data_IF_035106463229
#
_entry.id   IF_035106463229
#
_cell.length_a   1.000
_cell.length_b   1.000
_cell.length_c   1.000
_cell.angle_alpha   90.00
_cell.angle_beta   90.00
_cell.angle_gamma   90.00
#
_symmetry.space_group_name_H-M   'P 1'
#
loop_
_entity.id
_entity.type
_entity.pdbx_description
1 polymer ?
#
# COMPACT_ATOMS: atom_id res chain seq x y z
N UNK A 1 -4.57 -15.29 -25.71
CA UNK A 1 -5.07 -15.08 -24.44
C UNK A 1 -4.24 -14.97 -23.08
N UNK A 2 -4.05 -13.57 -23.02
CA UNK A 2 -2.61 -13.14 -21.75
C UNK A 2 -3.03 -13.54 -20.61
N UNK A 3 -2.38 -14.21 -20.03
CA UNK A 3 -2.30 -14.51 -18.76
C UNK A 3 -1.12 -14.09 -17.80
N UNK A 4 -0.30 -13.15 -18.00
CA UNK A 4 0.86 -12.88 -17.08
C UNK A 4 0.53 -12.90 -16.19
N UNK A 5 0.77 -13.55 -15.58
CA UNK A 5 1.14 -14.52 -13.94
C UNK A 5 2.27 -12.69 -13.53
N UNK A 6 2.05 -11.55 -13.35
CA UNK A 6 2.86 -11.34 -12.48
C UNK A 6 2.67 -11.60 -10.67
N UNK A 7 3.39 -12.68 -10.83
CA UNK A 7 4.21 -13.13 -9.12
C UNK A 7 4.55 -12.25 -8.69
N UNK A 8 4.80 -11.12 -8.10
CA UNK A 8 5.42 -10.29 -6.81
C UNK A 8 5.83 -11.16 -5.85
N UNK A 9 6.75 -12.33 -6.28
CA UNK A 9 7.28 -12.59 -5.03
C UNK A 9 8.23 -11.48 -4.25
N UNK A 10 7.07 -11.14 -3.04
CA UNK A 10 8.21 -10.08 -2.15
C UNK A 10 9.14 -10.84 -1.01
N UNK A 11 10.60 -11.01 -1.71
CA UNK A 11 11.47 -11.54 -0.95
C UNK A 11 11.89 -10.55 -0.46
N UNK A 12 11.24 -10.29 1.03
CA UNK A 12 12.06 -9.45 2.17
C UNK A 12 13.26 -9.47 2.71
N UNK A 13 14.05 -9.02 1.57
CA UNK A 13 15.78 -9.18 2.20
C UNK A 13 15.52 -8.40 2.97
N UNK A 14 15.75 -7.57 4.13
CA UNK A 14 15.66 -6.68 5.24
C UNK A 14 17.77 -6.39 5.28
N UNK A 15 17.44 -4.95 5.03
CA UNK A 15 18.72 -4.29 5.53
C UNK A 15 18.64 -2.24 4.44
N UNK A 16 18.22 -2.46 3.55
CA UNK A 16 18.25 -0.93 2.56
C UNK A 16 16.78 -0.93 1.68
N UNK A 17 16.25 -1.71 1.36
CA UNK A 17 15.40 -2.11 0.66
C UNK A 17 14.06 -1.32 1.13
N UNK A 18 14.20 -1.47 2.77
CA UNK A 18 12.54 -1.58 3.34
C UNK A 18 12.42 -0.11 4.13
N UNK A 19 13.63 0.93 3.95
CA UNK A 19 13.43 2.36 4.70
C UNK A 19 12.73 2.89 3.20
N UNK A 20 13.42 2.78 2.26
CA UNK A 20 12.14 3.74 1.00
C UNK A 20 11.33 3.16 0.27
N UNK A 21 10.56 1.45 1.12
CA UNK A 21 9.11 0.49 0.91
C UNK A 21 8.18 1.92 1.14
N UNK A 22 8.53 2.00 2.30
CA UNK A 22 6.80 2.40 3.24
C UNK A 22 6.30 3.30 2.18
N UNK A 23 7.05 4.73 1.94
CA UNK A 23 6.90 5.80 1.46
C UNK A 23 5.91 5.65 -0.13
N UNK A 24 6.84 4.54 -0.80
CA UNK A 24 6.70 4.20 -2.34
C UNK A 24 5.13 3.10 -2.09
N UNK A 25 4.75 2.55 -1.26
CA UNK A 25 3.51 1.87 -1.04
C UNK A 25 1.97 2.67 -1.11
N UNK A 26 2.66 3.66 0.41
CA UNK A 26 1.81 4.25 0.63
C UNK A 26 1.38 5.35 -0.48
N UNK A 27 2.23 5.72 -1.39
CA UNK A 27 2.41 7.09 -2.62
C UNK A 27 1.43 6.17 -3.75
N UNK A 28 1.87 4.78 -3.98
CA UNK A 28 0.93 3.78 -5.17
C UNK A 28 -0.40 3.60 -4.86
N UNK A 29 -0.57 3.15 -3.48
CA UNK A 29 -1.79 3.42 -2.92
C UNK A 29 -2.79 4.22 -3.24
N UNK A 30 -2.32 5.55 -2.58
CA UNK A 30 -2.78 6.80 -3.05
C UNK A 30 -3.01 6.94 -4.39
N UNK A 31 -2.49 7.14 -5.28
CA UNK A 31 -2.56 7.40 -6.72
C UNK A 31 -3.25 6.23 -7.15
N UNK A 32 -3.82 5.11 -6.73
CA UNK A 32 -4.67 4.52 -7.26
C UNK A 32 -6.00 4.35 -6.72
N UNK A 33 -6.32 4.79 -5.24
CA UNK A 33 -7.59 5.36 -4.72
C UNK A 33 -7.99 6.40 -5.40
N UNK A 34 -7.42 7.66 -5.95
CA UNK A 34 -7.59 8.73 -7.00
C UNK A 34 -7.85 8.35 -8.16
N UNK A 35 -7.46 7.43 -8.79
CA UNK A 35 -8.27 7.03 -9.86
C UNK A 35 -9.54 6.23 -9.97
N UNK A 36 -10.14 6.26 -8.56
CA UNK A 36 -11.19 5.67 -8.54
C UNK A 36 -12.26 6.53 -7.56
N UNK A 37 -13.19 6.33 -8.06
CA UNK A 37 -14.69 6.86 -6.89
C UNK A 37 -14.57 7.17 -5.51
N UNK A 38 -14.11 8.51 -5.26
CA UNK A 38 -13.85 8.79 -4.42
C UNK A 38 -15.05 8.52 -3.03
N UNK A 39 -16.72 8.29 -3.44
CA UNK A 39 -17.40 8.01 -2.38
C UNK A 39 -17.95 6.67 -2.02
N UNK A 40 -16.69 5.80 -2.87
CA UNK A 40 -16.73 4.02 -2.59
C UNK A 40 -16.60 4.10 -1.43
N UNK A 41 -17.21 3.35 -0.69
CA UNK A 41 -16.85 2.84 0.56
C UNK A 41 -15.35 1.78 0.98
N UNK A 42 -15.47 0.88 -0.38
CA UNK A 42 -13.98 0.72 -0.44
C UNK A 42 -12.39 1.36 -0.59
N UNK A 43 -12.98 2.69 -1.28
CA UNK A 43 -12.44 4.07 -1.25
C UNK A 43 -12.18 4.43 -0.30
N UNK A 44 -12.72 4.54 0.50
CA UNK A 44 -12.57 5.19 1.14
C UNK A 44 -11.51 4.71 2.89
N UNK A 45 -12.25 3.28 2.75
CA UNK A 45 -11.37 2.47 3.98
C UNK A 45 -10.24 2.01 3.53
N UNK A 46 -9.92 2.35 2.08
CA UNK A 46 -8.56 1.86 1.59
C UNK A 46 -7.57 2.93 1.88
N UNK A 47 -8.50 4.51 1.59
CA UNK A 47 -7.64 5.65 1.95
C UNK A 47 -7.36 5.95 3.65
N UNK A 48 -7.95 5.40 4.52
CA UNK A 48 -8.03 5.47 5.79
C UNK A 48 -7.00 4.69 6.40
N UNK A 49 -6.95 3.51 5.85
CA UNK A 49 -5.46 2.23 6.27
C UNK A 49 -4.41 3.22 5.60
N UNK A 50 -4.54 3.66 4.72
CA UNK A 50 -2.93 4.84 3.51
C UNK A 50 -2.72 5.99 4.81
N UNK A 51 -4.05 6.41 5.18
CA UNK A 51 -3.06 7.56 6.68
C UNK A 51 -2.71 6.92 7.71
N UNK A 52 -3.23 5.81 8.00
CA UNK A 52 -2.74 5.32 9.26
C UNK A 52 -1.17 4.93 9.09
N UNK A 53 -0.99 3.97 7.86
CA UNK A 53 0.16 3.71 7.77
C UNK A 53 1.01 4.92 7.55
N UNK A 54 0.57 6.46 7.08
CA UNK A 54 1.29 6.94 6.75
C UNK A 54 1.88 7.50 8.66
N UNK A 55 0.46 7.20 9.21
CA UNK A 55 0.94 8.05 10.77
C UNK A 55 1.73 7.28 11.78
N UNK A 56 1.87 5.76 10.80
CA UNK A 56 3.07 4.54 11.46
C UNK A 56 4.32 5.07 10.63
N UNK A 57 4.51 5.43 9.33
CA UNK A 57 5.81 5.40 9.36
C UNK A 57 6.25 6.89 9.76
N UNK A 58 5.51 7.89 9.95
CA UNK A 58 5.98 9.08 10.32
C UNK A 58 6.52 8.87 12.30
N UNK A 59 5.85 8.14 12.53
CA UNK A 59 6.52 7.12 14.12
C UNK A 59 7.50 6.46 14.11
N UNK A 60 8.15 5.75 12.94
CA UNK A 60 9.15 4.91 12.86
C UNK A 60 8.38 3.78 13.18
N UNK A 61 7.13 3.42 13.12
CA UNK A 61 6.44 1.94 13.02
C UNK A 61 6.29 1.33 11.78
N UNK A 62 7.67 1.00 10.85
CA UNK A 62 7.86 0.50 9.64
C UNK A 62 7.04 -0.51 9.15
N UNK A 63 7.51 -1.88 10.20
CA UNK A 63 6.74 -2.40 9.99
C UNK A 63 4.98 -2.94 9.89
N UNK A 64 4.59 -2.16 10.77
CA UNK A 64 3.73 -1.71 10.74
C UNK A 64 2.13 -0.90 9.67
N UNK A 65 3.22 0.16 9.38
CA UNK A 65 2.85 0.80 8.03
C UNK A 65 2.93 0.21 6.81
N UNK A 66 4.17 -0.58 6.57
CA UNK A 66 3.95 -1.47 5.23
C UNK A 66 3.13 -2.51 5.14
N UNK A 67 2.44 -3.04 6.24
CA UNK A 67 1.42 -3.98 6.27
C UNK A 67 0.09 -3.56 5.88
N UNK A 68 0.22 -2.12 6.67
CA UNK A 68 -1.19 -1.59 6.49
C UNK A 68 -1.20 -1.01 5.30
N UNK A 69 -0.50 -0.22 4.34
CA UNK A 69 -0.05 0.14 3.02
C UNK A 69 -0.61 -1.09 2.25
N UNK A 70 0.20 -2.43 2.39
CA UNK A 70 0.03 -3.31 1.30
C UNK A 70 -1.78 -3.72 1.43
N UNK A 71 -2.42 -4.05 2.76
CA UNK A 71 -3.47 -4.11 2.68
C UNK A 71 -4.46 -3.18 2.07
N UNK A 72 -4.27 -1.74 2.38
CA UNK A 72 -4.75 -0.86 1.23
C UNK A 72 -4.80 -1.13 -0.19
N UNK A 73 -3.41 -1.28 -0.18
CA UNK A 73 -3.27 -1.82 -2.35
C UNK A 73 -3.79 -2.85 -2.31
N UNK A 74 -4.18 -4.30 -1.63
CA UNK A 74 -5.00 -5.03 -1.90
C UNK A 74 -6.04 -4.57 -2.35
N UNK A 75 -7.03 -3.90 -1.04
CA UNK A 75 -8.39 -3.84 -1.39
C UNK A 75 -8.59 -3.08 -2.53
N UNK A 76 -7.89 -2.07 -2.97
CA UNK A 76 -8.01 -1.58 -4.53
C UNK A 76 -7.88 -2.09 -5.60
N UNK A 77 -7.43 -3.18 -5.41
CA UNK A 77 -7.29 -4.09 -6.84
C UNK A 77 -8.46 -5.23 -6.83
N UNK A 78 -9.65 -5.11 -6.07
CA UNK A 78 -10.62 -6.16 -5.79
C UNK A 78 -11.77 -5.86 -6.16
#
# INVERSE_FOLDING_TARGET
MAVTVVVVAVAFTAGAAFASSCPKVIKEGREAAAKMKADDPKVKAAVAKLDEAQKLHDGGKHADSLKLANEAAADLKK
#
